data_IF_990336684548
#
_entry.id   IF_990336684548
#
_cell.length_a   1.000
_cell.length_b   1.000
_cell.length_c   1.000
_cell.angle_alpha   90.00
_cell.angle_beta   90.00
_cell.angle_gamma   90.00
#
_symmetry.space_group_name_H-M   'P 1'
#
loop_
_entity.id
_entity.type
_entity.pdbx_description
1 polymer ?
#
# COMPACT_ATOMS: atom_id res chain seq x y z
N UNK A 1 -8.73 -19.72 2.03
CA UNK A 1 -7.68 -18.46 1.94
C UNK A 1 -6.42 -18.30 1.66
N UNK A 2 -5.98 -17.35 0.96
CA UNK A 2 -4.29 -17.63 0.77
C UNK A 2 -3.78 -17.04 1.48
N UNK A 3 -2.43 -17.27 2.04
CA UNK A 3 -1.65 -17.05 2.69
C UNK A 3 -0.12 -17.63 2.78
N UNK A 4 0.14 -16.37 2.72
CA UNK A 4 1.95 -16.56 2.29
C UNK A 4 2.77 -16.58 3.44
N UNK A 5 3.49 -17.43 4.58
CA UNK A 5 4.67 -17.01 5.12
C UNK A 5 5.67 -16.51 5.28
N UNK A 6 5.97 -16.59 4.40
CA UNK A 6 7.29 -15.61 3.61
C UNK A 6 7.16 -14.31 3.64
N UNK A 7 5.56 -13.99 3.73
CA UNK A 7 5.60 -12.11 3.81
C UNK A 7 5.34 -11.72 4.90
N UNK A 8 5.44 -12.44 5.95
CA UNK A 8 5.68 -12.23 7.93
C UNK A 8 6.76 -10.62 7.85
N UNK A 9 7.62 -10.93 7.17
CA UNK A 9 8.66 -9.68 7.28
C UNK A 9 8.03 -8.52 6.59
N UNK A 10 7.20 -8.13 5.45
CA UNK A 10 6.75 -7.43 4.92
C UNK A 10 5.33 -6.64 5.86
N UNK A 11 4.88 -7.34 6.52
CA UNK A 11 3.87 -7.11 7.34
C UNK A 11 4.33 -6.35 8.50
N UNK A 12 5.43 -7.18 9.23
CA UNK A 12 5.96 -6.59 10.27
C UNK A 12 6.67 -5.12 9.88
N UNK A 13 7.34 -4.81 8.59
CA UNK A 13 7.80 -4.02 8.27
C UNK A 13 6.28 -2.30 8.35
N UNK A 14 5.49 -3.01 7.86
CA UNK A 14 4.16 -2.34 7.26
C UNK A 14 3.48 -2.02 9.45
N UNK A 15 3.50 -2.65 9.99
CA UNK A 15 3.26 -2.34 11.49
C UNK A 15 4.30 -1.36 12.08
N UNK A 16 5.34 -1.43 11.96
CA UNK A 16 6.56 -0.51 12.24
C UNK A 16 6.48 0.86 11.92
N UNK A 17 6.07 0.64 10.33
CA UNK A 17 5.81 1.86 9.14
C UNK A 17 5.09 2.92 10.33
N UNK A 18 3.50 2.42 9.94
CA UNK A 18 2.18 2.75 10.47
C UNK A 18 2.54 3.39 12.21
N UNK A 19 3.33 2.90 13.01
CA UNK A 19 3.37 3.08 14.16
C UNK A 19 4.52 4.33 14.12
N UNK A 20 5.39 4.65 13.16
CA UNK A 20 6.37 5.40 12.92
C UNK A 20 5.66 6.73 12.13
N UNK A 21 4.54 6.51 11.40
CA UNK A 21 3.58 7.20 10.71
C UNK A 21 2.99 8.08 11.64
N UNK A 22 2.72 7.82 12.77
CA UNK A 22 1.67 7.80 13.34
C UNK A 22 2.40 8.83 14.47
N UNK A 23 3.85 8.32 15.27
CA UNK A 23 4.52 8.94 15.99
C UNK A 23 5.03 10.56 15.31
N UNK A 24 5.62 10.19 14.36
CA UNK A 24 5.74 11.61 13.43
C UNK A 24 4.51 12.51 12.86
N UNK A 25 3.18 12.24 13.16
CA UNK A 25 2.14 12.80 13.09
C UNK A 25 1.81 12.87 11.86
N UNK A 26 2.38 11.96 10.47
CA UNK A 26 1.86 11.91 9.32
C UNK A 26 0.28 12.04 9.14
N UNK A 27 -0.02 11.29 10.20
CA UNK A 27 -1.82 10.81 9.84
C UNK A 27 -2.74 11.46 10.50
N UNK A 28 -2.35 12.98 10.60
CA UNK A 28 -2.80 13.43 11.19
C UNK A 28 -3.11 13.09 13.37
N UNK A 29 -4.30 14.15 13.80
CA UNK A 29 -4.21 13.60 14.94
C UNK A 29 -5.48 12.93 15.76
N UNK A 30 -6.83 12.51 14.54
CA UNK A 30 -7.53 12.21 14.80
C UNK A 30 -7.97 10.64 14.19
N UNK A 31 -8.91 10.13 13.75
CA UNK A 31 -8.94 8.90 13.13
C UNK A 31 -8.57 8.35 12.36
N UNK A 32 -7.58 7.85 12.28
CA UNK A 32 -6.69 6.85 10.57
C UNK A 32 -7.66 5.89 10.04
N UNK A 33 -7.94 6.33 8.96
CA UNK A 33 -8.72 5.40 7.90
C UNK A 33 -7.86 4.78 7.20
N UNK A 34 -8.04 3.05 7.44
CA UNK A 34 -6.66 2.65 6.73
C UNK A 34 -7.37 1.72 6.33
N UNK A 35 -6.59 1.44 5.02
CA UNK A 35 -7.45 0.47 3.99
C UNK A 35 -6.28 -0.76 3.70
N UNK A 36 -6.53 -2.15 4.05
CA UNK A 36 -5.93 -3.13 3.34
C UNK A 36 -6.55 -3.76 1.62
N UNK A 37 -5.97 -3.10 1.09
CA UNK A 37 -6.48 -3.86 -0.44
C UNK A 37 -5.67 -5.52 -0.83
N UNK A 38 -6.90 -5.51 -1.39
CA UNK A 38 -6.46 -7.17 -2.04
C UNK A 38 -6.44 -8.27 -0.49
N UNK A 39 -6.82 -7.77 0.50
CA UNK A 39 -6.14 -8.84 1.78
C UNK A 39 -6.24 -9.79 1.88
N UNK A 40 -6.94 -10.35 1.44
CA UNK A 40 -6.94 -12.28 1.45
C UNK A 40 -7.38 -12.67 2.61
N UNK A 41 -6.77 -12.74 3.46
CA UNK A 41 -6.57 -13.35 4.85
C UNK A 41 -6.71 -12.21 6.01
N UNK A 42 -6.62 -10.81 5.30
CA UNK A 42 -6.85 -10.01 6.20
C UNK A 42 -5.58 -9.95 7.61
N UNK A 43 -5.28 -11.09 7.54
CA UNK A 43 -3.63 -10.40 8.50
C UNK A 43 -3.02 -9.29 8.37
N UNK A 44 -2.81 -8.60 7.29
CA UNK A 44 -2.29 -7.25 7.79
C UNK A 44 -2.92 -6.06 8.16
N UNK A 45 -3.99 -6.04 7.97
CA UNK A 45 -5.15 -5.29 8.97
C UNK A 45 -5.28 -5.53 10.12
N UNK A 46 -5.44 -6.80 10.31
CA UNK A 46 -5.28 -7.48 11.91
C UNK A 46 -4.29 -6.92 12.82
N UNK A 47 -3.24 -7.21 11.76
CA UNK A 47 -1.45 -6.90 12.90
C UNK A 47 -1.44 -5.70 13.35
N UNK A 48 -1.90 -4.41 12.18
CA UNK A 48 -1.79 -3.46 12.91
C UNK A 48 -2.63 -2.69 13.75
N UNK A 49 -3.87 -3.64 13.78
CA UNK A 49 -4.79 -3.63 15.30
C UNK A 49 -4.29 -4.42 16.40
N UNK A 50 -3.42 -4.75 15.90
CA UNK A 50 -3.32 -6.30 17.31
C UNK A 50 -1.41 -5.52 18.29
N UNK A 51 -0.45 -5.03 17.00
CA UNK A 51 0.65 -5.23 17.30
C UNK A 51 1.21 -3.45 17.62
N UNK A 52 0.10 -2.61 17.85
CA UNK A 52 0.35 -0.94 17.80
C UNK A 52 0.09 -0.82 19.02
N UNK A 53 0.71 0.05 19.92
CA UNK A 53 0.13 -0.03 21.63
C UNK A 53 -1.38 0.34 20.92
N UNK A 54 -1.93 0.53 22.59
CA UNK A 54 -3.57 0.60 22.52
C UNK A 54 -4.10 1.80 22.18
N UNK A 55 -3.93 3.11 22.42
CA UNK A 55 -3.66 4.27 22.24
C UNK A 55 -3.96 4.88 20.77
N UNK A 56 -2.87 3.63 19.90
CA UNK A 56 -2.24 4.48 18.62
C UNK A 56 -3.55 3.38 17.74
N UNK A 57 -3.96 2.04 18.28
CA UNK A 57 -4.47 1.11 17.76
C UNK A 57 -5.75 1.64 17.68
N UNK A 58 -6.46 2.17 18.82
CA UNK A 58 -7.82 2.81 18.86
C UNK A 58 -8.19 3.93 17.93
N UNK A 59 -7.09 4.66 17.26
CA UNK A 59 -7.03 5.51 16.17
C UNK A 59 -7.60 4.75 14.67
N UNK A 60 -7.19 3.37 14.94
CA UNK A 60 -7.30 2.90 13.05
C UNK A 60 -8.88 2.24 13.25
N UNK A 61 -9.70 2.79 11.90
CA UNK A 61 -10.50 2.74 11.59
C UNK A 61 -10.27 1.83 9.89
N UNK A 62 -9.83 0.19 10.47
CA UNK A 62 -9.44 -0.73 9.37
C UNK A 62 -10.21 -1.38 8.10
N UNK A 63 -10.59 -0.70 6.94
CA UNK A 63 -11.08 -1.68 5.93
C UNK A 63 -9.80 -2.38 5.00
N UNK A 64 -10.67 -3.92 4.94
CA UNK A 64 -10.20 -4.72 4.31
C UNK A 64 -10.95 -5.11 3.20
N UNK A 65 -10.17 -5.05 2.08
CA UNK A 65 -11.50 -5.09 0.53
C UNK A 65 -10.49 -6.56 0.25
N UNK A 66 -11.66 -7.21 -0.90
CA UNK A 66 -11.48 -8.13 -1.18
C UNK A 66 -12.39 -8.26 -2.23
N UNK A 67 -12.17 -8.90 -3.50
CA UNK A 67 -12.87 -9.67 -4.65
C UNK A 67 -13.63 -11.07 -3.95
N UNK A 68 -13.25 -11.74 -2.78
CA UNK A 68 -13.91 -13.32 -2.30
C UNK A 68 -14.41 -12.74 -1.88
N UNK A 69 -15.18 -13.07 -1.62
CA UNK A 69 -16.23 -13.09 0.10
C UNK A 69 -15.74 -14.13 1.02
N UNK A 70 -15.15 -15.43 0.53
CA UNK A 70 -14.95 -16.60 1.30
C UNK A 70 -13.47 -15.92 2.21
N UNK A 71 -12.97 -15.22 1.18
CA UNK A 71 -11.55 -14.53 2.22
C UNK A 71 -12.09 -13.67 3.38
N UNK A 72 -12.81 -13.10 3.15
CA UNK A 72 -13.31 -11.68 3.87
C UNK A 72 -14.20 -11.92 4.97
N UNK A 73 -15.02 -13.10 5.06
CA UNK A 73 -16.01 -14.12 5.79
C UNK A 73 -14.62 -14.46 6.87
N UNK A 74 -13.79 -15.29 6.47
CA UNK A 74 -12.31 -15.80 7.19
C UNK A 74 -12.06 -14.83 8.13
N UNK A 75 -11.61 -13.68 7.41
CA UNK A 75 -10.98 -12.69 8.03
C UNK A 75 -11.85 -12.15 9.18
N UNK A 76 -12.72 -11.83 9.04
CA UNK A 76 -13.94 -11.38 10.13
C UNK A 76 -14.08 -12.24 10.90
N UNK A 77 -14.23 -13.92 10.52
CA UNK A 77 -14.23 -14.70 11.52
C UNK A 77 -13.15 -15.00 12.48
N UNK A 78 -11.89 -14.52 11.86
CA UNK A 78 -10.56 -15.11 12.20
C UNK A 78 -10.54 -13.72 13.50
N UNK A 79 -11.17 -12.10 12.83
CA UNK A 79 -10.92 -10.51 13.80
C UNK A 79 -11.90 -11.03 15.06
N UNK A 80 -13.18 -11.74 15.35
CA UNK A 80 -14.06 -12.61 16.12
C UNK A 80 -13.29 -13.16 17.26
N UNK A 81 -12.45 -14.32 16.49
CA UNK A 81 -11.65 -15.11 17.75
C UNK A 81 -11.25 -14.50 18.17
N UNK A 82 -10.14 -13.97 17.57
CA UNK A 82 -8.93 -12.95 17.88
C UNK A 82 -9.14 -11.53 18.13
N UNK A 83 -10.16 -10.83 18.95
CA UNK A 83 -10.43 -9.47 18.73
C UNK A 83 -9.17 -8.60 19.37
N UNK A 84 -9.28 -7.53 18.49
CA UNK A 84 -7.76 -6.76 18.78
C UNK A 84 -7.51 -5.61 19.93
N UNK A 85 -6.43 -5.45 19.92
CA UNK A 85 -5.95 -4.33 21.11
C UNK A 85 -6.70 -3.44 20.48
N UNK A 86 -7.11 -2.46 20.09
CA UNK A 86 -8.04 -1.40 19.67
C UNK A 86 -8.38 -1.05 18.24
N UNK A 87 -9.07 -0.25 18.12
CA UNK A 87 -9.61 -0.15 16.55
C UNK A 87 -10.87 -0.66 16.50
N UNK A 88 -11.26 -0.96 14.73
CA UNK A 88 -12.51 -1.51 14.15
C UNK A 88 -11.63 -1.73 12.78
N UNK A 89 -12.40 -2.58 12.45
CA UNK A 89 -12.20 -3.65 10.84
C UNK A 89 -13.61 -3.91 10.65
N UNK A 90 -13.38 -3.17 9.36
CA UNK A 90 -14.64 -3.45 8.27
C UNK A 90 -14.50 -4.13 7.07
N UNK A 91 -15.03 -5.02 6.62
CA UNK A 91 -15.26 -5.83 5.35
C UNK A 91 -15.80 -5.17 4.22
N UNK A 92 -15.14 -4.74 3.14
CA UNK A 92 -16.17 -4.36 2.02
C UNK A 92 -15.44 -5.66 1.01
N UNK A 93 -16.76 -6.17 0.43
CA UNK A 93 -16.63 -6.74 -0.73
C UNK A 93 -16.51 -6.09 -1.76
N UNK A 94 -15.76 -6.33 -2.68
CA UNK A 94 -15.70 -5.62 -4.11
C UNK A 94 -13.80 -5.01 -4.76
N UNK A 95 -14.23 -4.35 -5.99
CA UNK A 95 -13.51 -3.67 -6.58
C UNK A 95 -12.52 -3.08 -5.78
N UNK A 96 -11.39 -2.92 -5.62
CA UNK A 96 -10.32 -2.31 -5.03
C UNK A 96 -10.68 -0.85 -5.45
N UNK A 97 -10.72 -0.67 -6.88
CA UNK A 97 -10.31 0.36 -7.41
C UNK A 97 -11.75 1.41 -7.31
N UNK A 98 -12.76 0.53 -6.79
CA UNK A 98 -13.84 1.54 -6.52
C UNK A 98 -14.40 1.66 -4.96
N UNK A 99 -13.46 0.69 -4.32
CA UNK A 99 -14.08 0.94 -2.70
C UNK A 99 -12.77 1.97 -2.03
N UNK A 100 -12.00 1.57 -2.54
CA UNK A 100 -11.06 2.82 -2.07
C UNK A 100 -11.50 4.44 -1.92
N UNK A 101 -12.27 4.22 -3.13
CA UNK A 101 -12.88 5.71 -3.56
C UNK A 101 -14.22 6.32 -2.73
N UNK A 102 -14.61 5.65 -1.57
CA UNK A 102 -16.12 5.52 -0.68
C UNK A 102 -15.25 6.86 0.39
N UNK A 103 -14.30 6.72 0.75
CA UNK A 103 -13.66 7.88 1.64
C UNK A 103 -12.27 8.45 1.84
N UNK A 104 -12.20 9.21 2.10
CA UNK A 104 -10.70 9.86 2.27
C UNK A 104 -10.25 8.74 3.07
N UNK A 105 -8.42 8.59 2.61
CA UNK A 105 -8.03 7.44 3.04
C UNK A 105 -6.40 8.38 3.59
N UNK A 106 -6.10 7.77 4.79
CA UNK A 106 -4.73 7.96 5.65
C UNK A 106 -3.68 7.07 5.48
N UNK A 107 -4.00 5.87 5.72
CA UNK A 107 -3.00 4.67 5.04
C UNK A 107 -3.63 4.02 3.66
N UNK A 108 -3.08 3.40 2.72
CA UNK A 108 -3.41 2.59 1.82
C UNK A 108 -2.43 1.30 1.63
N UNK A 109 -2.54 -0.07 1.95
CA UNK A 109 -1.40 -0.83 1.37
C UNK A 109 -2.73 -1.71 0.01
N UNK A 110 -1.69 -1.69 -0.64
CA UNK A 110 -1.76 -2.23 -2.16
C UNK A 110 -0.54 -3.48 -2.53
N UNK A 111 -1.45 -4.48 -2.43
CA UNK A 111 -0.59 -5.51 -2.23
C UNK A 111 -0.92 -6.78 -3.39
N UNK A 112 -0.89 -6.38 -4.73
CA UNK A 112 -1.45 -7.17 -5.68
C UNK A 112 -0.31 -8.56 -5.92
N UNK A 113 -1.07 -9.50 -6.94
CA UNK A 113 -0.03 -10.28 -8.17
C UNK A 113 0.25 -9.47 -9.02
N UNK A 114 1.48 -9.71 -9.53
CA UNK A 114 1.54 -8.82 -10.59
C UNK A 114 1.85 -7.27 -10.09
N UNK A 115 1.57 -6.70 -10.93
CA UNK A 115 1.84 -5.26 -11.08
C UNK A 115 1.09 -4.24 -10.65
N UNK A 116 1.36 -3.26 -9.71
CA UNK A 116 -0.18 -2.68 -8.83
C UNK A 116 -0.57 -1.47 -9.79
N UNK A 117 0.21 -1.08 -10.88
CA UNK A 117 -0.53 -0.12 -11.48
C UNK A 117 -1.29 0.09 -12.00
N UNK A 118 -2.71 -0.97 -12.15
CA UNK A 118 -4.01 -0.60 -12.16
C UNK A 118 -4.97 -0.08 -10.88
N UNK A 119 -4.11 -0.38 -9.80
CA UNK A 119 -5.04 0.44 -8.10
C UNK A 119 -4.59 1.98 -8.19
N UNK A 120 -3.33 1.90 -8.90
CA UNK A 120 -2.94 3.52 -7.80
C UNK A 120 -3.21 5.06 -8.75
N UNK A 121 -4.36 4.84 -9.39
CA UNK A 121 -4.46 6.24 -9.81
C UNK A 121 -5.49 6.47 -8.47
N UNK A 122 -6.52 5.30 -8.42
CA UNK A 122 -7.75 5.44 -7.71
C UNK A 122 -7.47 5.15 -5.98
N UNK A 123 -6.36 4.78 -5.91
CA UNK A 123 -5.93 4.83 -4.21
C UNK A 123 -4.75 6.35 -4.19
N UNK A 124 -4.70 6.98 -5.12
CA UNK A 124 -3.77 8.21 -4.75
C UNK A 124 -4.92 9.32 -5.38
N UNK A 125 -5.92 9.26 -5.76
CA UNK A 125 -7.18 10.09 -5.63
C UNK A 125 -8.13 9.80 -4.23
N UNK A 126 -8.14 8.40 -3.77
CA UNK A 126 -8.58 8.54 -2.41
C UNK A 126 -7.67 9.21 -0.96
N UNK A 127 -6.71 9.08 -1.11
CA UNK A 127 -5.68 9.67 -0.11
C UNK A 127 -5.92 11.31 0.48
N UNK A 128 -6.24 11.47 1.57
CA UNK A 128 -6.47 12.42 2.58
C UNK A 128 -5.24 13.41 2.25
N UNK A 129 -5.09 14.68 2.54
CA UNK A 129 -4.43 16.01 2.58
C UNK A 129 -2.58 15.46 2.75
N UNK A 130 -2.72 14.40 3.88
CA UNK A 130 -1.05 13.56 4.43
C UNK A 130 -1.45 12.74 4.67
N UNK A 131 -1.11 11.40 4.19
CA UNK A 131 -1.00 9.88 4.43
C UNK A 131 -0.07 9.07 3.87
N UNK A 132 0.20 7.94 4.07
CA UNK A 132 1.06 6.98 3.45
C UNK A 132 0.33 5.86 2.98
N UNK A 133 1.01 5.65 1.85
CA UNK A 133 0.93 4.52 0.39
C UNK A 133 2.02 3.27 0.59
N UNK A 134 1.60 2.58 0.98
CA UNK A 134 2.49 1.31 0.99
C UNK A 134 1.83 0.55 -0.37
N UNK A 135 2.84 -0.02 -1.27
CA UNK A 135 2.36 -1.08 -2.71
C UNK A 135 3.92 -1.74 -3.34
N UNK A 136 2.88 -3.29 -2.81
CA UNK A 136 3.76 -4.14 -3.53
C UNK A 136 3.75 -4.30 -4.83
N UNK A 137 4.84 -4.99 -5.55
CA UNK A 137 4.85 -5.38 -6.89
C UNK A 137 5.26 -7.05 -6.80
N UNK A 138 5.52 -7.69 -7.50
CA UNK A 138 5.33 -9.28 -7.80
C UNK A 138 5.95 -9.71 -9.43
N UNK A 139 6.17 -8.41 -9.98
CA UNK A 139 6.51 -8.62 -11.84
C UNK A 139 7.61 -8.14 -11.75
N UNK A 140 8.72 -8.03 -10.78
CA UNK A 140 10.55 -8.95 -11.18
C UNK A 140 10.86 -9.04 -12.12
N UNK A 141 10.51 -9.66 -13.21
CA UNK A 141 11.16 -9.66 -14.55
C UNK A 141 10.95 -8.76 -15.40
N UNK A 142 9.53 -8.05 -15.51
CA UNK A 142 9.39 -6.58 -15.61
C UNK A 142 10.08 -5.54 -15.38
N UNK A 143 10.04 -5.60 -13.81
CA UNK A 143 11.39 -4.26 -13.20
C UNK A 143 12.42 -4.43 -13.35
N UNK A 144 13.15 -5.78 -13.17
CA UNK A 144 14.52 -6.05 -13.99
C UNK A 144 14.92 -5.28 -15.03
N UNK A 145 14.07 -5.43 -16.29
CA UNK A 145 14.01 -5.18 -17.62
C UNK A 145 14.51 -6.65 -18.35
N UNK A 146 14.25 -8.03 -17.71
CA UNK A 146 14.25 -9.01 -17.61
C UNK A 146 12.71 -9.21 -18.90
N UNK A 147 12.10 -8.74 -18.68
CA UNK A 147 10.53 -8.53 -19.58
C UNK A 147 10.72 -7.13 -20.12
N UNK A 148 11.94 -7.04 -20.87
CA UNK A 148 11.30 -4.74 -21.19
C UNK A 148 9.74 -4.68 -21.93
N UNK A 149 9.20 -5.92 -22.87
CA UNK A 149 8.03 -5.66 -23.54
C UNK A 149 6.95 -5.65 -22.35
N UNK A 150 7.09 -6.28 -21.52
CA UNK A 150 5.85 -5.84 -20.12
C UNK A 150 6.55 -4.48 -19.64
N UNK A 151 7.58 -4.12 -18.98
CA UNK A 151 8.27 -3.30 -18.61
C UNK A 151 7.77 -1.56 -19.19
N UNK A 152 7.35 -1.94 -20.72
CA UNK A 152 7.44 -0.89 -21.63
C UNK A 152 5.60 -0.31 -21.11
N UNK A 153 5.17 -1.22 -21.47
CA UNK A 153 3.51 -2.02 -21.74
C UNK A 153 3.42 -1.21 -20.00
N UNK A 154 3.36 -1.34 -19.12
CA UNK A 154 2.88 -1.03 -17.72
C UNK A 154 3.63 -0.15 -17.01
N UNK A 155 5.07 0.18 -17.40
CA UNK A 155 5.70 1.48 -16.51
C UNK A 155 6.21 2.44 -17.59
N UNK A 156 6.13 2.46 -19.01
CA UNK A 156 6.34 2.91 -19.81
C UNK A 156 8.03 2.85 -19.70
N UNK A 157 8.72 2.11 -19.37
CA UNK A 157 10.08 2.66 -19.39
C UNK A 157 10.72 1.56 -19.53
N UNK A 158 12.38 1.45 -19.35
CA UNK A 158 13.30 0.63 -20.33
C UNK A 158 14.18 0.63 -18.91
N UNK A 159 14.67 -0.59 -18.52
CA UNK A 159 15.74 -0.92 -17.82
C UNK A 159 16.66 -1.43 -18.04
N UNK A 160 18.21 -1.47 -18.27
CA UNK A 160 19.55 -2.44 -17.91
C UNK A 160 19.57 -3.63 -17.39
N UNK A 161 19.34 -5.04 -17.73
CA UNK A 161 19.87 -5.88 -17.20
C UNK A 161 21.33 -6.06 -16.59
N UNK A 162 21.41 -5.44 -15.37
CA UNK A 162 22.61 -5.26 -14.93
C UNK A 162 22.70 -5.30 -13.86
N UNK A 163 23.64 -5.01 -12.81
CA UNK A 163 23.89 -5.61 -11.46
C UNK A 163 22.96 -3.85 -10.63
N UNK A 164 22.73 -3.29 -11.03
CA UNK A 164 21.46 -2.37 -10.31
C UNK A 164 19.89 -2.33 -10.81
N UNK A 165 19.51 -3.48 -11.59
CA UNK A 165 18.02 -3.47 -12.08
C UNK A 165 17.26 -3.79 -11.65
N UNK A 166 17.97 -4.43 -9.68
CA UNK A 166 16.70 -3.90 -8.44
C UNK A 166 16.21 -2.48 -8.25
N UNK A 167 17.63 -2.01 -7.91
CA UNK A 167 17.78 -0.26 -7.88
C UNK A 167 16.52 0.55 -9.24
N UNK A 168 16.97 0.28 -10.21
CA UNK A 168 16.57 1.01 -11.29
C UNK A 168 14.92 0.65 -11.64
N UNK A 169 14.41 -0.47 -11.01
CA UNK A 169 12.91 -1.32 -10.76
C UNK A 169 12.39 -0.18 -10.19
N UNK A 170 12.80 -0.13 -8.71
CA UNK A 170 12.15 0.68 -7.77
C UNK A 170 11.94 2.19 -7.74
N UNK A 171 13.35 2.46 -8.73
CA UNK A 171 13.27 3.75 -9.47
C UNK A 171 11.60 4.28 -10.28
N UNK A 172 11.82 3.22 -11.20
CA UNK A 172 10.67 3.27 -11.80
C UNK A 172 9.29 3.13 -11.54
N UNK A 173 9.21 2.35 -10.30
CA UNK A 173 7.78 2.28 -9.93
C UNK A 173 7.39 3.69 -9.00
N UNK A 174 8.85 3.94 -8.63
CA UNK A 174 8.39 5.61 -7.89
C UNK A 174 8.28 6.72 -8.98
N UNK A 175 8.82 6.86 -9.54
CA UNK A 175 8.70 7.48 -10.69
C UNK A 175 7.72 7.59 -11.24
N UNK A 176 6.62 6.32 -11.93
CA UNK A 176 4.75 6.44 -12.01
C UNK A 176 4.33 6.63 -11.01
N UNK A 177 4.67 6.34 -9.38
CA UNK A 177 3.42 6.85 -8.82
C UNK A 177 3.52 8.25 -8.28
N UNK A 178 4.58 8.96 -8.64
CA UNK A 178 4.69 10.16 -8.50
C UNK A 178 4.60 11.28 -9.37
N UNK A 179 4.44 10.70 -11.16
CA UNK A 179 3.41 10.91 -12.09
C UNK A 179 1.95 10.85 -11.99
N UNK A 180 1.34 9.98 -10.91
CA UNK A 180 0.12 9.75 -10.97
C UNK A 180 -0.51 10.18 -9.84
N UNK A 181 0.53 10.98 -8.35
CA UNK A 181 0.16 11.67 -7.74
C UNK A 181 0.21 12.97 -8.16
N UNK A 182 1.00 13.36 -9.15
CA UNK A 182 1.14 14.90 -9.92
C UNK A 182 -0.48 15.21 -10.27
N UNK A 183 -1.08 14.52 -11.27
CA UNK A 183 -2.28 14.62 -11.66
C UNK A 183 -3.17 14.86 -10.64
N UNK A 184 -3.24 14.47 -9.48
CA UNK A 184 -4.05 14.49 -8.11
C UNK A 184 -3.55 15.72 -7.64
N UNK A 185 -2.66 16.59 -7.78
CA UNK A 185 -2.28 17.97 -6.87
C UNK A 185 -1.20 17.61 -5.73
N UNK A 186 -0.54 16.22 -5.82
CA UNK A 186 -0.28 15.62 -4.85
C UNK A 186 1.39 15.37 -5.12
N UNK A 187 2.02 14.82 -4.03
CA UNK A 187 3.59 15.07 -4.13
C UNK A 187 3.77 13.57 -3.78
N UNK A 188 4.68 13.02 -3.85
CA UNK A 188 5.36 12.16 -3.17
C UNK A 188 6.71 12.10 -2.12
N UNK A 189 6.98 11.35 -1.27
CA UNK A 189 8.16 11.28 -0.86
C UNK A 189 8.41 10.37 -0.19
N UNK A 190 9.86 9.15 -0.72
CA UNK A 190 9.84 8.03 -0.30
C UNK A 190 10.19 7.75 1.04
N UNK A 191 9.44 6.75 1.65
CA UNK A 191 10.28 6.51 3.42
C UNK A 191 10.85 5.12 3.15
N UNK A 192 10.02 3.94 2.74
CA UNK A 192 10.86 2.70 2.39
C UNK A 192 10.85 1.94 1.18
N UNK A 193 12.17 1.39 0.75
CA UNK A 193 12.23 0.75 -0.12
C UNK A 193 12.83 -0.83 0.02
N UNK A 194 12.06 -2.09 -0.14
CA UNK A 194 12.81 -2.78 -0.33
C UNK A 194 12.05 -3.98 -0.98
N UNK A 195 13.51 -4.32 -1.77
CA UNK A 195 13.57 -5.57 -2.83
C UNK A 195 13.41 -7.17 -2.05
N UNK A 196 13.06 -8.11 -1.58
CA UNK A 196 13.16 -9.03 -1.11
C UNK A 196 12.66 -10.39 -1.72
N UNK A 197 13.96 -10.79 -2.45
CA UNK A 197 13.34 -12.10 -3.63
C UNK A 197 12.83 -11.91 -4.78
N UNK A 198 11.88 -11.86 -4.60
CA UNK A 198 10.68 -11.84 -5.95
C UNK A 198 9.69 -10.81 -5.27
N UNK A 199 9.70 -10.41 -4.58
CA UNK A 199 9.00 -9.24 -3.98
C UNK A 199 9.76 -7.50 -3.84
N UNK A 200 8.76 -6.29 -4.67
CA UNK A 200 9.38 -5.75 -4.42
C UNK A 200 8.90 -4.66 -3.52
N UNK A 201 8.61 -3.79 -2.35
CA UNK A 201 7.60 -3.16 -2.04
C UNK A 201 8.30 -1.63 -1.70
N UNK A 202 7.65 -0.72 -1.94
CA UNK A 202 7.77 0.70 -1.68
C UNK A 202 6.61 1.19 -0.81
N UNK A 203 6.88 2.06 0.05
CA UNK A 203 6.44 2.81 1.16
C UNK A 203 6.69 4.45 1.05
N UNK A 204 5.50 5.09 0.81
CA UNK A 204 6.09 6.78 0.80
C UNK A 204 4.61 7.71 1.25
N UNK A 205 5.00 8.81 1.68
CA UNK A 205 4.30 9.69 2.04
C UNK A 205 3.46 10.21 1.21
N UNK A 206 2.23 10.90 1.02
CA UNK A 206 1.80 11.44 -0.06
C UNK A 206 1.19 12.62 0.59
N UNK A 207 1.25 13.76 -0.33
CA UNK A 207 0.81 14.97 0.66
C UNK A 207 0.41 15.93 -0.47
N UNK A 208 -0.80 16.37 0.02
CA UNK A 208 -1.66 17.40 -1.14
C UNK A 208 -0.86 18.44 -1.02
N UNK A 209 0.33 18.72 -2.60
CA UNK A 209 1.00 20.09 -2.80
C UNK A 209 0.73 20.00 -4.19
N UNK A 210 -0.01 21.51 -4.60
CA UNK A 210 0.45 22.07 -6.25
C UNK A 210 1.65 22.19 -6.63
N UNK A 211 2.56 23.20 -5.26
CA UNK A 211 3.64 23.33 -6.00
C UNK A 211 4.90 22.68 -6.24
N UNK A 212 4.59 21.91 -5.39
CA UNK A 212 5.80 20.43 -5.41
C UNK A 212 5.10 19.30 -6.61
N UNK A 213 3.91 19.12 -6.59
CA UNK A 213 3.60 18.61 -7.85
C UNK A 213 4.20 18.76 -9.38
N UNK A 214 4.17 20.21 -9.51
CA UNK A 214 4.55 21.09 -10.80
C UNK A 214 6.15 21.03 -10.77
N UNK A 215 6.88 21.05 -9.76
CA UNK A 215 8.78 20.87 -10.09
C UNK A 215 8.72 18.95 -10.17
N UNK A 216 7.94 18.30 -10.33
CA UNK A 216 8.21 17.08 -11.11
C UNK A 216 8.72 16.56 -12.24
N UNK A 217 7.82 17.65 -13.03
CA UNK A 217 8.17 17.83 -14.61
C UNK A 217 9.49 18.00 -14.97
#
# INVERSE_FOLDING_TARGET
>A
VFYNPAMSGSRTRSVLLLRHALEEGFLGEGTVYALDGLTASGLRARRWLNELPHEDAERISATIVDLEEDALRWAEASHDEFPPNGGTLEAAKGDLRSVVLRSGRHWVDIDPYGSPMPFIDSAMQSMARSGVMEVSATDTAALTGSSSTALMRRYGARVSTDSLAHDSGMRVMLANFSRVAARHDRAIVPLLSVWDSHHLRVSFRVLKSVSTANELE
#
